data_IF_366864742355
#
_entry.id   IF_366864742355
#
_cell.length_a   1.000
_cell.length_b   1.000
_cell.length_c   1.000
_cell.angle_alpha   90.00
_cell.angle_beta   90.00
_cell.angle_gamma   90.00
#
_symmetry.space_group_name_H-M   'P 1'
#
loop_
_entity.id
_entity.type
_entity.pdbx_description
1 polymer ?
#
# COMPACT_ATOMS: atom_id res chain seq x y z
N UNK A 1 24.04 6.77 13.41
CA UNK A 1 25.09 5.71 13.34
C UNK A 1 24.35 4.76 12.05
N UNK A 2 24.83 4.75 10.74
CA UNK A 2 24.41 4.16 10.18
C UNK A 2 25.01 2.50 10.28
N UNK A 3 23.86 1.53 10.78
CA UNK A 3 24.26 0.07 10.69
C UNK A 3 24.14 -0.32 9.24
N UNK A 4 25.75 -0.66 8.96
CA UNK A 4 26.09 -1.20 7.91
C UNK A 4 25.82 -2.66 7.52
N UNK A 5 24.40 -2.98 6.94
CA UNK A 5 24.03 -4.30 6.72
C UNK A 5 25.19 -4.88 6.10
N UNK A 6 25.56 -5.80 6.66
CA UNK A 6 26.84 -6.96 6.24
C UNK A 6 25.61 -7.75 4.65
N UNK A 7 26.65 -7.66 3.43
CA UNK A 7 26.06 -8.69 2.67
C UNK A 7 25.67 -10.35 3.81
N UNK A 8 24.91 -10.78 2.75
CA UNK A 8 24.64 -12.11 3.60
C UNK A 8 25.71 -13.19 3.08
N UNK A 9 26.06 -13.80 4.27
CA UNK A 9 27.24 -15.01 3.84
C UNK A 9 26.95 -16.11 3.18
N UNK A 10 26.13 -16.37 1.93
CA UNK A 10 25.83 -17.65 1.39
C UNK A 10 26.76 -17.59 0.05
N UNK A 11 27.55 -18.93 0.20
CA UNK A 11 28.35 -19.65 -0.50
C UNK A 11 27.46 -19.71 -1.71
N UNK A 12 26.40 -20.32 -2.08
CA UNK A 12 25.28 -20.61 -3.36
C UNK A 12 24.61 -19.63 -3.81
N UNK A 13 25.32 -18.39 -5.23
CA UNK A 13 24.39 -18.08 -5.61
C UNK A 13 23.68 -18.33 -6.19
N UNK A 14 23.18 -20.01 -6.66
CA UNK A 14 21.73 -19.69 -7.27
C UNK A 14 20.70 -19.29 -6.25
N UNK A 15 21.08 -20.27 -4.99
CA UNK A 15 20.38 -20.01 -3.88
C UNK A 15 19.96 -18.81 -3.79
N UNK A 16 20.84 -17.74 -3.69
CA UNK A 16 21.26 -16.49 -3.15
C UNK A 16 19.76 -15.73 -4.20
N UNK A 17 20.19 -16.09 -5.41
CA UNK A 17 19.31 -15.37 -6.72
C UNK A 17 17.84 -15.72 -6.60
N UNK A 18 17.46 -16.61 -6.30
CA UNK A 18 15.97 -17.70 -6.51
C UNK A 18 15.21 -17.25 -4.77
N UNK A 19 15.78 -16.96 -4.14
CA UNK A 19 15.89 -16.35 -2.78
C UNK A 19 14.84 -15.08 -3.26
N UNK A 20 15.74 -14.15 -3.82
CA UNK A 20 15.51 -12.93 -4.11
C UNK A 20 14.57 -12.51 -4.89
N UNK A 21 13.69 -13.56 -5.42
CA UNK A 21 12.57 -13.47 -6.77
C UNK A 21 11.62 -14.01 -6.21
N UNK A 22 10.76 -12.37 -6.58
CA UNK A 22 9.07 -12.52 -6.13
C UNK A 22 8.54 -12.73 -7.64
N UNK A 23 8.20 -13.58 -8.29
CA UNK A 23 7.48 -13.20 -9.72
C UNK A 23 5.90 -13.18 -9.53
N UNK A 24 5.43 -12.62 -10.39
CA UNK A 24 4.09 -11.95 -10.71
C UNK A 24 3.50 -13.26 -10.64
N UNK A 25 4.00 -14.28 -11.59
CA UNK A 25 3.25 -15.68 -11.61
C UNK A 25 2.94 -16.55 -10.57
N UNK A 26 3.24 -16.84 -9.71
CA UNK A 26 3.25 -17.38 -8.42
C UNK A 26 2.43 -16.44 -7.06
N UNK A 27 1.73 -15.31 -7.91
CA UNK A 27 1.10 -14.25 -7.17
C UNK A 27 -0.60 -14.16 -7.71
N UNK A 28 -1.57 -14.07 -6.57
CA UNK A 28 -2.89 -13.76 -6.99
C UNK A 28 -2.71 -12.65 -6.35
N UNK A 29 -4.04 -11.99 -7.07
CA UNK A 29 -4.81 -10.75 -6.74
C UNK A 29 -5.88 -11.62 -5.27
N UNK A 30 -4.88 -10.51 -3.97
CA UNK A 30 -5.83 -10.55 -2.72
C UNK A 30 -6.70 -9.65 -2.75
N UNK A 31 -7.95 -10.07 -2.61
CA UNK A 31 -8.66 -9.19 -2.12
C UNK A 31 -9.70 -9.03 -0.41
N UNK A 32 -9.33 -9.70 -0.13
CA UNK A 32 -9.84 -10.38 1.32
C UNK A 32 -8.84 -9.65 2.39
N UNK A 33 -7.66 -9.61 2.15
CA UNK A 33 -6.61 -8.89 3.35
C UNK A 33 -7.43 -7.74 3.10
N UNK A 34 -8.00 -7.15 3.01
CA UNK A 34 -8.83 -5.55 2.80
C UNK A 34 -10.13 -5.58 2.37
N UNK A 35 -10.88 -6.60 2.77
CA UNK A 35 -12.31 -6.88 2.73
C UNK A 35 -13.07 -6.45 3.68
N UNK A 36 -12.59 -6.18 5.08
CA UNK A 36 -13.57 -5.58 6.39
C UNK A 36 -13.85 -3.83 5.90
N UNK A 37 -12.83 -3.56 4.75
CA UNK A 37 -13.78 -1.90 4.05
C UNK A 37 -14.90 -2.16 3.18
N UNK A 38 -15.22 -3.01 2.86
CA UNK A 38 -16.29 -3.49 2.11
C UNK A 38 -17.95 -3.06 3.11
N UNK A 39 -17.35 -3.63 3.99
CA UNK A 39 -18.09 -3.08 5.24
C UNK A 39 -19.40 -1.66 5.57
N UNK A 40 -18.31 -0.65 5.02
CA UNK A 40 -18.90 0.88 4.19
C UNK A 40 -19.22 0.72 3.12
N UNK A 41 -19.62 -0.81 2.33
CA UNK A 41 -19.57 -0.35 0.92
C UNK A 41 -19.16 -0.97 -0.38
N UNK A 42 -19.05 -1.44 -1.29
CA UNK A 42 -18.24 -1.90 -2.51
C UNK A 42 -17.27 -1.10 -3.13
N UNK A 43 -17.49 -0.02 -2.99
CA UNK A 43 -16.78 1.31 -3.58
C UNK A 43 -15.32 1.16 -2.64
N UNK A 44 -15.52 0.54 -1.77
CA UNK A 44 -13.98 0.18 -1.03
C UNK A 44 -13.28 -0.89 -1.03
N UNK A 45 -13.79 -1.55 -2.04
CA UNK A 45 -13.27 -3.06 -2.76
C UNK A 45 -12.04 -2.83 -3.70
N UNK A 46 -10.75 -3.35 -2.74
CA UNK A 46 -9.28 -3.26 -3.76
C UNK A 46 -8.49 -4.42 -3.33
N UNK A 47 -7.74 -4.86 -3.90
CA UNK A 47 -6.73 -6.12 -3.90
C UNK A 47 -5.45 -5.45 -3.78
N UNK A 48 -4.56 -6.69 -3.46
CA UNK A 48 -2.97 -6.41 -3.46
C UNK A 48 -2.32 -7.72 -3.76
N UNK A 49 -1.56 -7.60 -4.48
CA UNK A 49 -0.37 -8.48 -4.68
C UNK A 49 1.13 -8.30 -3.93
N UNK A 50 1.15 -8.70 -3.17
CA UNK A 50 2.51 -8.54 -2.24
C UNK A 50 3.53 -9.35 -2.94
N UNK A 51 5.04 -8.59 -2.56
CA UNK A 51 5.95 -9.17 -2.68
C UNK A 51 7.14 -8.67 -1.52
N UNK A 52 7.72 -7.64 -1.53
CA UNK A 52 8.33 -7.59 -0.17
C UNK A 52 7.23 -7.03 1.24
N UNK A 53 7.42 -8.03 2.36
CA UNK A 53 6.94 -7.88 3.43
C UNK A 53 5.23 -7.63 3.58
N UNK A 54 4.71 -7.36 4.41
CA UNK A 54 3.09 -7.56 4.33
C UNK A 54 2.72 -6.53 4.62
N UNK A 55 3.17 -5.28 4.21
CA UNK A 55 2.68 -3.74 4.06
C UNK A 55 2.00 -3.83 5.89
N UNK A 56 1.21 -2.87 5.91
CA UNK A 56 0.59 -2.23 7.05
C UNK A 56 -1.22 -2.52 7.16
N UNK A 57 -0.96 -3.43 6.28
CA UNK A 57 -2.66 -4.49 6.57
C UNK A 57 -2.48 -5.09 7.90
N UNK A 58 -1.81 -5.72 8.85
CA UNK A 58 -1.72 -7.05 9.92
C UNK A 58 -2.28 -7.66 9.75
N UNK A 59 -2.42 -8.38 8.44
CA UNK A 59 -2.60 -9.99 8.33
C UNK A 59 -0.81 -10.30 7.13
N UNK A 60 -0.57 -11.46 8.20
CA UNK A 60 0.78 -11.98 8.06
C UNK A 60 0.61 -13.65 7.72
N UNK A 61 -0.86 -13.90 7.17
CA UNK A 61 -0.91 -14.96 6.97
C UNK A 61 -0.35 -15.77 5.74
N UNK A 62 0.01 -14.95 4.79
CA UNK A 62 0.65 -15.48 3.35
C UNK A 62 2.14 -15.26 3.59
N UNK A 63 2.90 -14.79 4.59
CA UNK A 63 4.30 -14.07 4.87
C UNK A 63 5.43 -14.81 4.40
N UNK A 64 5.17 -16.03 4.23
CA UNK A 64 5.74 -17.39 3.88
C UNK A 64 5.64 -17.19 2.46
N UNK A 65 5.21 -16.78 1.75
CA UNK A 65 5.34 -16.82 0.27
C UNK A 65 5.68 -14.91 -0.46
N UNK A 66 6.55 -14.70 0.46
CA UNK A 66 7.23 -13.31 -0.03
C UNK A 66 8.28 -12.96 0.46
N UNK A 67 8.77 -11.85 0.12
CA UNK A 67 10.40 -11.76 0.18
C UNK A 67 10.63 -10.55 1.57
N UNK A 68 11.07 -11.08 2.33
CA UNK A 68 11.42 -10.34 3.55
C UNK A 68 11.50 -9.00 3.88
N UNK A 69 10.61 -8.47 4.63
CA UNK A 69 11.26 -6.79 4.52
C UNK A 69 12.28 -6.40 5.22
N UNK A 70 13.27 -5.96 5.33
CA UNK A 70 14.42 -5.14 6.01
C UNK A 70 14.25 -3.57 6.29
N UNK A 71 13.66 -2.73 4.89
CA UNK A 71 14.18 -0.87 5.42
C UNK A 71 12.48 -0.82 4.63
N UNK A 72 11.45 -1.63 3.90
CA UNK A 72 10.45 -1.26 3.21
C UNK A 72 9.88 -2.35 2.59
N UNK A 73 8.54 -2.41 2.38
CA UNK A 73 7.36 -3.40 2.28
C UNK A 73 6.79 -2.94 0.97
N UNK A 74 7.13 -3.36 -0.16
CA UNK A 74 6.56 -3.61 -1.73
C UNK A 74 5.24 -4.23 -1.85
N UNK A 75 4.32 -3.96 -2.20
CA UNK A 75 3.40 -4.69 -3.11
C UNK A 75 2.71 -3.55 -4.13
N UNK A 76 1.48 -4.61 -4.95
CA UNK A 76 0.83 -4.24 -6.22
C UNK A 76 -0.78 -3.68 -5.12
N UNK A 77 -1.33 -2.65 -5.56
CA UNK A 77 -2.71 -2.34 -5.47
C UNK A 77 -3.16 -2.13 -6.83
N UNK A 78 -4.30 -3.30 -6.86
CA UNK A 78 -5.64 -3.18 -7.63
C UNK A 78 -6.68 -2.22 -7.38
N UNK A 79 -6.67 -1.11 -7.58
CA UNK A 79 -7.96 -0.58 -7.26
C UNK A 79 -9.06 -0.11 -8.40
N UNK A 80 -10.21 -1.57 -8.14
CA UNK A 80 -11.04 -1.19 -9.81
C UNK A 80 -11.70 0.33 -10.16
N UNK A 81 -12.28 0.23 -11.02
CA UNK A 81 -12.89 1.79 -11.90
C UNK A 81 -13.70 1.84 -11.02
N UNK A 82 -13.66 3.07 -10.55
CA UNK A 82 -14.79 4.00 -9.54
C UNK A 82 -14.59 3.68 -8.29
N UNK A 83 -13.55 2.70 -7.25
CA UNK A 83 -13.07 2.32 -6.49
C UNK A 83 -12.63 3.15 -5.19
N UNK A 84 -12.47 2.91 -4.23
CA UNK A 84 -11.50 4.28 -3.10
C UNK A 84 -11.02 3.33 -2.83
N UNK A 85 -9.45 4.04 -1.48
CA UNK A 85 -8.68 3.91 -0.96
C UNK A 85 -9.43 5.03 -0.08
N UNK A 86 -9.87 4.20 1.05
CA UNK A 86 -10.23 5.01 2.22
C UNK A 86 -9.24 6.15 2.40
N UNK A 87 -9.55 7.08 3.75
CA UNK A 87 -9.06 8.52 4.02
C UNK A 87 -8.00 7.48 5.34
N UNK A 88 -6.85 7.50 5.29
CA UNK A 88 -6.31 6.86 6.44
C UNK A 88 -5.14 7.55 6.69
N UNK A 89 -4.48 7.22 7.77
CA UNK A 89 -2.91 7.87 8.35
C UNK A 89 -1.94 6.84 8.95
N UNK A 90 -1.00 7.08 8.51
CA UNK A 90 0.29 6.38 8.89
C UNK A 90 0.75 7.00 9.95
N UNK A 91 1.08 6.32 11.28
CA UNK A 91 1.53 7.31 12.12
C UNK A 91 3.11 7.81 11.93
N UNK A 92 3.67 6.56 11.49
CA UNK A 92 5.22 6.52 11.57
C UNK A 92 5.82 5.89 10.59
N UNK A 93 5.10 5.76 8.59
CA UNK A 93 5.92 5.84 7.99
C UNK A 93 5.17 7.33 6.91
N UNK A 94 5.96 7.17 6.04
CA UNK A 94 5.91 7.69 4.50
C UNK A 94 5.63 6.60 4.01
N UNK A 95 4.74 6.64 2.87
CA UNK A 95 4.30 5.77 1.67
C UNK A 95 4.35 6.35 0.89
N UNK A 96 4.96 5.48 -0.62
CA UNK A 96 4.95 6.26 -1.50
C UNK A 96 4.02 5.49 -3.01
N UNK A 97 3.22 6.02 -3.55
CA UNK A 97 2.61 5.13 -4.53
C UNK A 97 2.75 6.05 -6.24
N UNK A 98 3.08 5.01 -6.75
CA UNK A 98 3.66 4.76 -8.27
C UNK A 98 2.66 4.35 -9.29
N UNK A 99 2.11 5.01 -9.97
CA UNK A 99 1.28 4.92 -10.74
C UNK A 99 1.11 3.72 -11.92
N UNK A 100 1.14 2.68 -11.73
CA UNK A 100 1.27 1.89 -13.38
C UNK A 100 0.64 1.98 -14.82
N UNK A 101 -0.85 1.79 -14.50
CA UNK A 101 -1.95 1.47 -15.15
C UNK A 101 -3.09 2.27 -14.70
N UNK A 102 -4.07 2.79 -15.66
CA UNK A 102 -5.41 3.54 -14.78
C UNK A 102 -4.72 5.09 -14.75
N UNK A 103 -6.36 5.98 -14.22
CA UNK A 103 -6.05 7.12 -13.36
C UNK A 103 -6.34 7.05 -12.22
N UNK A 104 -5.57 7.93 -11.08
CA UNK A 104 -6.05 7.77 -9.80
C UNK A 104 -6.09 9.14 -9.42
N UNK A 105 -7.03 9.50 -8.77
CA UNK A 105 -7.51 11.03 -7.68
C UNK A 105 -6.64 11.31 -6.73
N UNK A 106 -5.48 11.20 -6.52
CA UNK A 106 -4.79 11.39 -4.95
C UNK A 106 -5.41 12.51 -4.60
N UNK A 107 -5.16 12.31 -3.11
CA UNK A 107 -5.82 13.57 -2.00
C UNK A 107 -5.04 13.40 -0.37
N UNK A 108 -4.46 14.84 -0.51
CA UNK A 108 -4.14 14.43 1.11
C UNK A 108 -4.98 15.50 1.84
N UNK A 109 -5.36 15.38 3.08
CA UNK A 109 -5.55 15.96 4.45
C UNK A 109 -5.12 16.74 4.96
N UNK A 110 -5.83 18.38 5.52
CA UNK A 110 -4.93 18.90 6.67
C UNK A 110 -5.47 17.99 7.97
N UNK A 111 -4.48 18.52 8.20
CA UNK A 111 -4.35 17.31 9.86
C UNK A 111 -5.15 18.00 10.85
N UNK A 112 -5.31 19.59 11.18
CA UNK A 112 -6.15 20.13 11.94
C UNK A 112 -7.39 19.73 11.82
N UNK A 113 -7.62 20.48 10.30
CA UNK A 113 -8.95 20.42 9.42
C UNK A 113 -9.48 19.41 8.37
N UNK A 114 -9.57 18.43 8.71
CA UNK A 114 -9.83 17.40 7.96
C UNK A 114 -10.92 17.38 6.66
N UNK A 115 -11.95 18.48 6.89
CA UNK A 115 -12.76 18.62 5.90
C UNK A 115 -11.76 19.88 4.64
N UNK A 116 -10.45 20.50 4.93
CA UNK A 116 -9.85 20.53 3.55
C UNK A 116 -9.14 19.47 2.92
N UNK A 117 -8.81 19.98 2.23
CA UNK A 117 -8.14 18.38 1.28
C UNK A 117 -7.38 18.95 -0.16
N UNK A 118 -6.59 18.90 -0.83
CA UNK A 118 -6.02 19.07 -2.40
C UNK A 118 -5.55 17.89 -2.68
N UNK A 119 -6.18 17.73 -3.82
CA UNK A 119 -6.21 16.49 -4.69
C UNK A 119 -5.57 16.53 -5.97
N UNK A 120 -5.15 15.84 -6.78
CA UNK A 120 -4.19 15.69 -7.94
C UNK A 120 -4.49 14.59 -8.85
N UNK A 121 -4.87 14.48 -9.99
CA UNK A 121 -5.20 13.04 -10.75
C UNK A 121 -3.88 13.12 -11.23
N UNK A 122 -3.33 11.35 -10.89
CA UNK A 122 -2.03 11.28 -11.51
C UNK A 122 -2.40 10.05 -12.17
N UNK A 123 -1.29 9.62 -13.57
CA UNK A 123 -1.39 9.00 -14.16
C UNK A 123 -0.16 7.70 -14.34
N UNK A 124 -0.10 7.59 -15.95
CA UNK A 124 0.83 6.51 -15.75
C UNK A 124 2.41 6.95 -15.89
N UNK A 125 2.89 5.73 -14.56
CA UNK A 125 4.49 6.94 -14.10
C UNK A 125 4.95 7.98 -13.37
N UNK A 126 3.36 8.59 -12.89
CA UNK A 126 3.40 9.39 -12.08
C UNK A 126 3.01 8.85 -10.51
N UNK A 127 4.23 9.47 -9.22
CA UNK A 127 4.43 9.13 -8.33
C UNK A 127 3.92 10.28 -7.38
N UNK A 128 3.41 9.91 -6.28
CA UNK A 128 3.24 10.59 -5.09
C UNK A 128 3.72 10.03 -3.63
N UNK A 129 4.50 11.24 -2.95
CA UNK A 129 5.11 10.55 -1.62
C UNK A 129 4.09 11.25 -0.45
N UNK A 130 3.33 10.36 0.32
CA UNK A 130 2.95 11.03 1.11
C UNK A 130 3.65 11.02 2.22
N UNK A 131 3.97 12.26 3.50
CA UNK A 131 4.99 12.00 4.88
C UNK A 131 4.05 11.27 5.85
N UNK A 132 4.37 10.26 7.04
CA UNK A 132 3.56 9.73 8.13
C UNK A 132 3.60 11.20 8.98
N UNK A 133 1.95 10.76 9.50
CA UNK A 133 0.71 11.66 10.07
C UNK A 133 -0.33 12.06 9.22
N UNK A 134 0.67 12.33 7.62
CA UNK A 134 -0.76 12.94 6.31
C UNK A 134 -1.76 12.32 6.20
N UNK A 135 -3.03 12.62 6.42
CA UNK A 135 -3.94 11.82 6.01
C UNK A 135 -4.38 11.82 4.52
N UNK A 136 -4.65 10.66 4.00
CA UNK A 136 -4.49 10.35 2.43
C UNK A 136 -5.52 9.47 2.02
N UNK A 137 -6.43 9.99 0.92
CA UNK A 137 -7.24 9.22 -0.09
C UNK A 137 -6.99 9.12 -1.39
N UNK A 138 -7.47 7.89 -2.15
CA UNK A 138 -7.41 7.48 -3.26
C UNK A 138 -8.49 7.09 -3.83
N UNK A 139 -9.09 7.44 -5.16
CA UNK A 139 -9.68 7.49 -5.97
C UNK A 139 -9.45 6.72 -7.42
N UNK A 140 -9.94 5.21 -8.29
CA UNK A 140 -9.83 5.53 -9.53
C UNK A 140 -11.16 6.36 -10.31
N UNK A 141 -10.13 6.78 -11.32
CA UNK A 141 -11.33 8.07 -11.59
C UNK A 141 -11.28 7.58 -13.54
N UNK A 142 -10.20 6.01 -13.87
CA UNK A 142 -10.35 6.07 -14.99
C UNK A 142 -11.44 5.07 -15.10
N UNK A 143 -12.07 4.52 -16.33
CA UNK A 143 -12.97 3.52 -16.90
C UNK A 143 -12.18 2.28 -16.39
N UNK A 144 -11.38 2.13 -16.58
CA UNK A 144 -10.54 0.45 -16.42
C UNK A 144 -10.07 0.74 -14.70
N UNK A 145 -9.54 -0.66 -14.31
CA UNK A 145 -9.01 -0.33 -12.92
C UNK A 145 -7.16 -0.30 -12.99
N UNK A 146 -7.03 0.42 -11.88
CA UNK A 146 -5.67 1.27 -11.53
C UNK A 146 -4.70 0.54 -10.88
N UNK A 147 -3.90 -0.24 -11.42
CA UNK A 147 -2.41 -0.75 -10.97
C UNK A 147 -1.23 0.19 -10.04
N UNK A 148 -0.81 0.12 -9.41
CA UNK A 148 -0.57 0.97 -8.55
C UNK A 148 0.65 0.25 -7.84
N UNK A 149 2.12 0.85 -7.73
CA UNK A 149 3.02 0.09 -7.05
C UNK A 149 2.80 1.07 -5.39
N UNK A 150 2.66 0.66 -4.23
CA UNK A 150 2.93 1.02 -2.97
C UNK A 150 4.13 0.30 -2.35
N UNK A 151 4.69 1.54 -1.96
CA UNK A 151 6.30 1.19 -0.68
C UNK A 151 5.55 1.85 0.33
N UNK A 152 6.03 1.32 1.35
CA UNK A 152 5.70 1.61 2.61
C UNK A 152 7.24 1.61 3.85
N UNK A 153 7.37 2.88 4.06
CA UNK A 153 8.80 2.88 4.34
C UNK A 153 9.48 2.45 5.64
N UNK A 154 9.14 1.08 6.08
CA UNK A 154 9.39 0.47 7.26
C UNK A 154 9.73 -1.19 7.02
N UNK A 155 9.98 -1.88 7.94
CA UNK A 155 10.17 -3.47 7.44
C UNK A 155 8.55 -3.59 8.26
N UNK A 156 7.97 -3.57 9.31
CA UNK A 156 6.94 -3.90 9.94
C UNK A 156 6.22 -2.04 10.00
N UNK A 157 5.81 -1.51 9.19
CA UNK A 157 4.88 -0.35 9.78
C UNK A 157 3.42 -0.70 10.90
N UNK A 158 3.19 0.52 11.25
CA UNK A 158 2.33 0.25 12.77
C UNK A 158 0.82 0.38 11.04
N UNK A 159 0.01 -0.41 11.76
CA UNK A 159 -2.04 -0.28 11.27
C UNK A 159 -2.23 1.20 11.07
N UNK A 160 -2.46 1.69 10.31
CA UNK A 160 -2.73 2.92 9.43
C UNK A 160 -4.14 2.97 10.25
N UNK A 161 -4.38 4.38 10.91
CA UNK A 161 -6.00 4.41 11.58
C UNK A 161 -6.73 5.74 10.55
N UNK A 162 -7.85 5.47 10.86
CA UNK A 162 -8.62 6.09 10.39
C UNK A 162 -9.00 7.49 10.74
N UNK A 163 -8.61 8.60 10.74
CA UNK A 163 -9.44 9.83 11.25
C UNK A 163 -10.99 10.13 11.15
N UNK A 164 -11.68 11.04 11.77
CA UNK A 164 -13.06 11.22 12.57
C UNK A 164 -13.24 11.29 10.92
N UNK A 165 -13.03 11.99 10.08
CA UNK A 165 -13.40 12.67 8.56
C UNK A 165 -13.74 11.27 7.40
N UNK A 166 -12.71 10.30 8.19
CA UNK A 166 -12.92 9.09 7.48
C UNK A 166 -14.53 8.58 6.80
N UNK A 167 -14.69 7.90 6.37
CA UNK A 167 -16.23 6.63 6.18
C UNK A 167 -15.82 5.89 6.86
N UNK A 168 -14.56 5.53 7.30
CA UNK A 168 -13.76 3.89 7.91
C UNK A 168 -13.57 4.21 9.23
N UNK A 169 -14.08 5.89 10.07
CA UNK A 169 -14.05 6.03 11.31
C UNK A 169 -14.52 4.89 12.24
N UNK A 170 -13.91 4.25 13.00
CA UNK A 170 -14.86 3.34 14.00
C UNK A 170 -14.87 1.87 13.31
N UNK A 171 -14.49 1.72 12.11
CA UNK A 171 -14.54 0.10 11.23
C UNK A 171 -13.32 -0.16 11.64
N UNK A 172 -13.44 -1.52 12.38
CA UNK A 172 -12.95 -2.63 12.79
C UNK A 172 -12.53 -3.34 12.03
N UNK A 173 -11.34 -4.22 12.11
CA UNK A 173 -11.05 -5.58 10.81
C UNK A 173 -11.29 -6.81 11.54
#
# INVERSE_FOLDING_TARGET
MSETVSAPTTTDLEELIDSSIASRESRVVDFDTLKFQTKMGDKFRRGQVRYIGSGATGDHSDDNNILQAEHFTFSNMVLPAGCVGPEHTHPDVEEVFFVLEGQVEFSVHDVEDGTKKASRVLGYRDLIRVPAGVPRSLRTVSEEDALICVIIGAKKPEIPFYPPTSEMHGVTR
#
